data_IF_996960686950
#
_entry.id   IF_996960686950
#
_cell.length_a   1.000
_cell.length_b   1.000
_cell.length_c   1.000
_cell.angle_alpha   90.00
_cell.angle_beta   90.00
_cell.angle_gamma   90.00
#
_symmetry.space_group_name_H-M   'P 1'
#
loop_
_entity.id
_entity.type
_entity.pdbx_description
1 polymer ?
#
# COMPACT_ATOMS: atom_id res chain seq x y z
N UNK A 1 44.66 -9.96 39.69
CA UNK A 1 44.92 -8.91 40.54
C UNK A 1 44.10 -8.17 40.54
N UNK A 2 43.91 -6.76 41.61
CA UNK A 2 42.62 -6.24 41.46
C UNK A 2 43.07 -4.56 41.17
N UNK A 3 42.14 -3.81 40.34
CA UNK A 3 42.08 -2.15 40.42
C UNK A 3 40.80 -2.00 40.62
N UNK A 4 41.18 -0.12 40.85
CA UNK A 4 39.23 0.49 40.77
C UNK A 4 39.91 1.92 40.92
N UNK A 5 39.14 2.43 41.16
CA UNK A 5 39.30 4.07 41.24
C UNK A 5 40.13 4.98 39.78
N UNK A 6 39.44 6.47 39.43
CA UNK A 6 38.16 6.76 39.75
C UNK A 6 38.61 8.56 39.11
N UNK A 7 37.44 8.65 38.88
CA UNK A 7 37.16 10.34 38.36
C UNK A 7 37.76 10.82 36.98
N UNK A 8 37.47 12.51 36.87
CA UNK A 8 36.52 13.08 36.75
C UNK A 8 36.70 14.05 36.00
N UNK A 9 35.59 15.24 35.44
CA UNK A 9 35.69 16.63 35.31
C UNK A 9 36.37 17.25 33.95
N UNK A 10 36.13 18.23 33.17
CA UNK A 10 34.56 18.95 33.50
C UNK A 10 35.19 20.31 32.53
N UNK A 11 34.11 21.21 32.30
CA UNK A 11 34.19 22.65 31.31
C UNK A 11 34.88 22.65 30.27
N UNK A 12 34.73 23.85 29.24
CA UNK A 12 34.20 25.02 29.19
C UNK A 12 35.32 25.91 27.76
N UNK A 13 34.43 26.98 26.77
CA UNK A 13 33.03 27.51 26.94
C UNK A 13 32.95 28.57 25.42
N UNK A 14 32.16 29.32 25.03
CA UNK A 14 31.88 30.49 24.43
C UNK A 14 32.09 30.95 23.18
N UNK A 15 31.36 31.31 22.25
CA UNK A 15 31.79 32.42 20.98
C UNK A 15 31.59 33.75 20.94
N UNK A 16 32.02 35.00 19.84
CA UNK A 16 31.70 35.96 19.58
C UNK A 16 31.58 36.34 18.08
N UNK A 17 30.91 37.39 17.27
CA UNK A 17 29.93 38.05 17.60
C UNK A 17 29.69 39.24 16.34
N UNK A 18 28.78 39.73 16.34
CA UNK A 18 27.89 41.06 15.06
C UNK A 18 28.33 41.74 13.86
N UNK A 19 27.49 42.06 13.83
CA UNK A 19 26.93 43.37 13.22
C UNK A 19 26.88 43.48 11.11
N UNK A 20 26.99 44.23 10.88
CA UNK A 20 25.28 45.15 10.50
C UNK A 20 24.24 44.76 9.07
N UNK A 21 23.57 45.51 8.78
CA UNK A 21 23.26 47.19 8.60
C UNK A 21 21.96 47.83 8.23
N UNK A 22 21.61 49.27 7.73
CA UNK A 22 20.68 48.99 7.25
C UNK A 22 20.57 50.06 5.57
N UNK A 23 19.42 50.78 5.07
CA UNK A 23 18.45 51.79 4.84
C UNK A 23 17.21 50.40 3.84
N UNK A 24 16.35 51.06 3.24
CA UNK A 24 15.66 52.54 2.78
C UNK A 24 14.22 52.44 2.11
N UNK A 25 14.05 53.64 1.91
CA UNK A 25 12.42 53.68 1.59
C UNK A 25 12.53 54.30 0.02
N UNK A 26 11.07 53.88 -0.62
CA UNK A 26 10.50 55.15 -1.83
C UNK A 26 9.06 54.51 -1.25
N UNK A 27 8.35 55.52 -2.20
CA UNK A 27 6.74 54.95 -2.08
C UNK A 27 5.94 55.65 -3.62
N UNK A 28 5.37 54.51 -3.95
CA UNK A 28 4.80 54.64 -5.49
C UNK A 28 3.17 53.82 -5.79
N UNK A 29 1.99 54.68 -6.11
CA UNK A 29 1.05 53.77 -6.39
C UNK A 29 0.75 53.09 -7.65
N UNK A 30 0.47 52.17 -7.51
CA UNK A 30 0.26 51.50 -8.63
C UNK A 30 -1.30 50.14 -8.47
N UNK A 31 -2.05 50.29 -9.42
CA UNK A 31 -3.30 49.51 -9.81
C UNK A 31 -3.15 48.12 -9.89
N UNK A 32 -4.16 46.96 -9.46
CA UNK A 32 -4.22 45.59 -10.00
C UNK A 32 -3.16 44.72 -10.52
N UNK A 33 -3.12 43.74 -9.77
CA UNK A 33 -2.69 42.22 -9.96
C UNK A 33 -3.91 41.06 -9.51
N UNK A 34 -4.80 40.59 -9.95
CA UNK A 34 -5.56 39.77 -9.31
C UNK A 34 -4.75 38.23 -9.06
N UNK A 35 -3.37 38.42 -8.56
CA UNK A 35 -2.58 37.16 -8.62
C UNK A 35 -3.32 35.94 -7.61
N UNK A 36 -3.16 34.74 -8.44
CA UNK A 36 -4.02 33.64 -8.10
C UNK A 36 -3.63 32.84 -6.53
N UNK A 37 -5.02 33.14 -5.71
CA UNK A 37 -4.49 32.18 -4.35
C UNK A 37 -3.96 30.57 -4.79
N UNK A 38 -2.84 30.58 -5.05
CA UNK A 38 -2.12 29.12 -5.49
C UNK A 38 -2.35 28.30 -4.17
N UNK A 39 -3.37 27.69 -3.66
CA UNK A 39 -3.58 27.04 -2.80
C UNK A 39 -2.02 26.16 -2.55
N UNK A 40 -1.72 25.80 -1.14
CA UNK A 40 -0.64 24.83 -1.01
C UNK A 40 -0.90 23.16 -0.92
N UNK A 41 -0.78 22.83 -2.25
CA UNK A 41 -0.39 21.45 -2.64
C UNK A 41 0.52 20.90 -1.46
N UNK A 42 -0.05 20.17 -0.40
CA UNK A 42 0.74 20.46 1.15
C UNK A 42 1.22 18.62 0.50
N UNK A 43 2.43 18.46 0.06
CA UNK A 43 2.86 16.64 -0.50
C UNK A 43 3.13 16.06 0.56
N UNK A 44 1.54 15.57 0.98
CA UNK A 44 1.85 13.82 1.48
C UNK A 44 2.85 13.16 1.12
N UNK A 45 3.20 13.03 2.23
CA UNK A 45 4.69 11.79 1.95
C UNK A 45 3.88 10.58 1.07
N UNK A 46 4.44 10.40 -0.02
CA UNK A 46 3.78 9.22 -0.47
C UNK A 46 4.57 7.81 0.20
N UNK A 47 3.63 7.19 1.05
CA UNK A 47 4.21 5.49 1.52
C UNK A 47 5.02 4.81 0.35
N UNK A 48 5.95 4.53 0.96
CA UNK A 48 6.73 3.35 0.05
C UNK A 48 5.64 2.17 -0.38
N UNK A 49 6.07 2.25 -1.79
CA UNK A 49 5.80 0.65 -1.61
C UNK A 49 5.54 -0.59 -0.88
N UNK A 50 4.96 -1.62 -0.60
CA UNK A 50 5.59 -3.07 0.19
C UNK A 50 6.69 -3.53 -0.38
N UNK A 51 7.45 -3.78 0.20
CA UNK A 51 8.87 -4.65 -0.60
C UNK A 51 8.27 -6.27 -1.12
N UNK A 52 7.42 -6.73 -0.58
CA UNK A 52 6.68 -8.01 -1.07
C UNK A 52 6.23 -7.57 -2.55
N UNK A 53 5.63 -6.43 -3.00
CA UNK A 53 5.14 -6.06 -4.27
C UNK A 53 6.13 -5.90 -5.38
N UNK A 54 7.44 -5.26 -4.68
CA UNK A 54 8.90 -5.02 -5.62
C UNK A 54 9.26 -5.96 -5.84
N UNK A 55 9.42 -7.07 -4.85
CA UNK A 55 10.62 -8.05 -4.90
C UNK A 55 10.60 -9.45 -5.15
N UNK A 56 9.41 -9.37 -4.99
CA UNK A 56 8.70 -10.65 -6.21
C UNK A 56 7.79 -10.21 -7.30
N UNK A 57 7.75 -11.18 -7.92
CA UNK A 57 7.39 -11.34 -9.51
C UNK A 57 5.58 -11.20 -9.26
N UNK A 58 4.45 -10.76 -9.96
CA UNK A 58 3.86 -9.96 -9.74
C UNK A 58 3.32 -11.04 -10.85
N UNK A 59 2.52 -11.86 -10.85
CA UNK A 59 1.75 -12.65 -12.02
C UNK A 59 0.29 -12.12 -11.86
N UNK A 60 -0.32 -11.64 -13.32
CA UNK A 60 -1.44 -11.49 -13.69
C UNK A 60 -2.13 -12.46 -13.66
N UNK A 61 -2.87 -12.97 -12.77
CA UNK A 61 -3.64 -14.09 -13.17
C UNK A 61 -5.20 -14.00 -13.21
N UNK A 62 -5.36 -12.99 -13.43
CA UNK A 62 -7.23 -12.52 -14.02
C UNK A 62 -7.23 -10.99 -14.47
N UNK A 63 -7.75 -10.91 -15.49
CA UNK A 63 -8.41 -9.46 -15.39
C UNK A 63 -10.01 -9.72 -15.32
N UNK A 64 -10.99 -8.76 -14.70
CA UNK A 64 -12.42 -8.68 -14.46
C UNK A 64 -12.50 -7.56 -14.86
N UNK A 65 -13.34 -7.37 -16.13
CA UNK A 65 -14.05 -6.35 -16.76
C UNK A 65 -15.28 -5.89 -16.30
N UNK A 66 -15.77 -5.20 -15.52
CA UNK A 66 -17.39 -5.05 -14.67
C UNK A 66 -17.72 -3.44 -14.78
N UNK A 67 -19.00 -3.08 -14.60
CA UNK A 67 -19.65 -1.79 -14.84
C UNK A 67 -20.02 -2.06 -12.81
N UNK A 68 -20.09 -3.18 -12.45
CA UNK A 68 -20.61 -3.00 -11.13
C UNK A 68 -19.42 -2.34 -10.08
N UNK A 69 -19.79 -1.43 -9.66
CA UNK A 69 -19.14 -0.42 -8.42
C UNK A 69 -18.55 -1.57 -7.20
N UNK A 70 -19.56 -2.14 -6.94
CA UNK A 70 -19.23 -2.89 -5.27
C UNK A 70 -18.51 -4.19 -5.88
N UNK A 71 -17.25 -4.45 -5.30
CA UNK A 71 -16.74 -5.87 -5.84
C UNK A 71 -17.30 -6.57 -3.78
N UNK A 72 -17.14 -7.58 -4.17
CA UNK A 72 -17.15 -8.48 -2.89
C UNK A 72 -16.19 -9.79 -3.24
N UNK A 73 -15.10 -10.02 -2.42
CA UNK A 73 -14.37 -11.17 -2.87
C UNK A 73 -14.51 -11.94 -1.51
N UNK A 74 -14.38 -13.05 -1.44
CA UNK A 74 -14.07 -14.73 -0.68
C UNK A 74 -13.00 -15.10 -0.98
N UNK A 75 -11.98 -15.52 -0.04
CA UNK A 75 -10.58 -15.96 -0.16
C UNK A 75 -11.16 -17.30 0.53
N UNK A 76 -10.53 -18.39 -0.25
CA UNK A 76 -10.46 -19.98 0.65
C UNK A 76 -9.66 -20.82 0.75
N UNK A 77 -9.35 -21.83 1.39
CA UNK A 77 -8.59 -22.92 1.63
C UNK A 77 -8.65 -23.15 -0.37
N UNK A 78 -7.77 -24.16 -1.08
CA UNK A 78 -8.56 -24.71 -2.33
C UNK A 78 -7.47 -26.30 -2.31
N UNK A 79 -7.39 -27.19 -1.11
CA UNK A 79 -7.33 -28.29 -1.29
C UNK A 79 -7.54 -29.38 0.27
N UNK A 80 -6.68 -28.83 1.02
CA UNK A 80 -6.11 -29.21 2.39
C UNK A 80 -5.81 -28.28 3.15
N UNK A 81 -6.53 -28.11 4.42
CA UNK A 81 -6.16 -27.02 5.14
C UNK A 81 -4.72 -26.94 5.98
N UNK A 82 -3.72 -27.16 5.40
CA UNK A 82 -2.72 -27.28 5.88
C UNK A 82 -1.71 -26.07 6.33
N UNK A 83 -1.96 -25.68 7.32
CA UNK A 83 -1.56 -23.76 7.99
C UNK A 83 -1.47 -22.68 6.56
N UNK A 84 -1.31 -23.04 5.44
CA UNK A 84 -1.54 -21.94 4.25
C UNK A 84 -2.35 -20.48 4.68
N UNK A 85 -1.62 -19.39 4.96
CA UNK A 85 -0.92 -18.07 5.14
C UNK A 85 -1.06 -17.77 4.30
N UNK A 86 -1.85 -15.82 4.13
CA UNK A 86 -1.87 -15.05 3.08
C UNK A 86 -2.02 -13.51 3.77
N UNK A 87 -1.49 -12.91 2.98
CA UNK A 87 -1.96 -11.24 2.87
C UNK A 87 -2.38 -10.91 1.86
N UNK A 88 -3.28 -9.84 1.78
CA UNK A 88 -3.78 -9.71 0.85
C UNK A 88 -3.92 -8.01 0.47
N UNK A 89 -3.24 -7.33 -0.50
CA UNK A 89 -2.93 -5.71 -0.86
C UNK A 89 -4.14 -5.42 -2.03
N UNK A 90 -4.71 -4.05 -1.63
CA UNK A 90 -5.65 -3.04 -2.45
C UNK A 90 -5.15 -2.15 -2.96
N UNK A 91 -4.33 -1.70 -4.46
CA UNK A 91 -3.62 -0.69 -4.80
C UNK A 91 -2.42 -0.36 -3.68
N UNK A 92 -1.59 -1.39 -3.47
CA UNK A 92 -0.37 -1.51 -2.51
C UNK A 92 -1.27 -0.99 -1.18
N UNK A 93 -2.33 -0.80 -0.80
CA UNK A 93 -2.53 -0.98 0.82
C UNK A 93 -2.84 -1.91 1.06
N UNK A 94 -2.46 -2.80 2.31
CA UNK A 94 -2.68 -3.80 2.85
C UNK A 94 -4.10 -4.03 3.40
N UNK A 95 -4.64 -4.85 3.04
CA UNK A 95 -6.17 -4.88 3.41
C UNK A 95 -6.75 -6.15 4.23
N UNK A 96 -6.10 -7.35 3.86
CA UNK A 96 -5.92 -8.48 4.91
C UNK A 96 -4.41 -8.45 5.13
N UNK A 97 -4.02 -8.88 6.38
CA UNK A 97 -2.69 -8.91 7.31
C UNK A 97 -2.96 -10.68 7.78
N UNK A 98 -1.86 -11.78 6.91
CA UNK A 98 -1.52 -12.74 7.70
C UNK A 98 -2.46 -13.60 8.02
N UNK A 99 -3.87 -14.26 7.33
CA UNK A 99 -4.62 -14.72 7.63
C UNK A 99 -4.27 -16.41 7.09
N UNK A 100 -5.08 -17.22 8.24
CA UNK A 100 -4.62 -18.20 7.60
C UNK A 100 -6.05 -18.90 6.47
N UNK A 101 -5.58 -19.83 5.39
CA UNK A 101 -6.83 -20.24 4.76
C UNK A 101 -7.47 -21.34 5.30
N UNK A 102 -8.66 -21.79 5.02
CA UNK A 102 -9.76 -22.40 5.40
C UNK A 102 -11.00 -22.19 4.73
N UNK A 103 -12.03 -23.85 5.19
CA UNK A 103 -13.15 -23.93 4.41
C UNK A 103 -13.97 -22.15 5.00
N UNK A 104 -13.52 -21.24 5.79
CA UNK A 104 -14.35 -20.22 6.31
C UNK A 104 -13.50 -18.90 5.47
N UNK A 105 -14.23 -18.28 4.12
CA UNK A 105 -14.13 -17.19 3.74
C UNK A 105 -13.42 -15.95 4.31
N UNK A 106 -12.11 -15.44 4.17
CA UNK A 106 -11.92 -14.58 4.64
C UNK A 106 -12.16 -13.42 3.49
N UNK A 107 -13.17 -12.42 3.74
CA UNK A 107 -14.16 -11.60 3.02
C UNK A 107 -13.62 -9.88 2.98
N UNK A 108 -12.93 -9.59 1.81
CA UNK A 108 -12.82 -8.35 1.09
C UNK A 108 -14.14 -7.67 0.50
N UNK A 109 -14.24 -6.74 0.73
CA UNK A 109 -15.47 -5.84 -0.02
C UNK A 109 -14.53 -4.11 -0.03
N UNK A 110 -14.57 -3.81 -1.42
CA UNK A 110 -14.60 -2.33 -1.51
C UNK A 110 -15.18 -2.07 -2.81
N UNK A 111 -15.16 -0.61 -3.13
CA UNK A 111 -15.68 -0.17 -4.34
C UNK A 111 -14.63 0.25 -5.65
N UNK A 112 -14.92 -0.02 -6.78
CA UNK A 112 -14.07 0.62 -7.72
C UNK A 112 -14.38 2.43 -7.83
N UNK A 113 -13.74 2.66 -8.43
CA UNK A 113 -13.81 4.57 -8.36
C UNK A 113 -13.27 4.91 -9.64
N UNK A 114 -14.08 6.05 -10.11
CA UNK A 114 -13.95 7.27 -11.36
C UNK A 114 -12.74 7.76 -11.22
N UNK A 115 -11.67 7.83 -10.19
CA UNK A 115 -10.23 7.97 -10.36
C UNK A 115 -9.85 6.97 -10.76
N UNK A 116 -9.67 6.11 -11.22
CA UNK A 116 -8.94 5.05 -11.14
C UNK A 116 -9.35 3.86 -12.03
N UNK A 117 -9.50 3.81 -13.27
CA UNK A 117 -9.88 2.27 -14.25
C UNK A 117 -9.63 1.20 -14.05
N UNK A 118 -8.44 1.10 -13.33
CA UNK A 118 -7.83 -0.48 -13.05
C UNK A 118 -7.58 -0.14 -11.55
N UNK A 119 -8.16 -1.02 -10.66
CA UNK A 119 -7.80 -1.46 -9.54
C UNK A 119 -6.75 -2.60 -9.35
N UNK A 120 -5.55 -2.48 -8.52
CA UNK A 120 -5.16 -4.42 -8.65
C UNK A 120 -5.22 -4.60 -7.16
N UNK A 121 -5.72 -6.07 -7.32
CA UNK A 121 -5.28 -6.81 -5.39
C UNK A 121 -4.20 -7.93 -6.00
N UNK A 122 -3.45 -7.69 -5.30
CA UNK A 122 -2.48 -8.92 -4.99
C UNK A 122 -2.61 -9.28 -3.89
N UNK A 123 -2.43 -10.69 -3.87
CA UNK A 123 -2.42 -11.75 -2.98
C UNK A 123 -0.82 -12.10 -2.93
N UNK A 124 -0.39 -12.56 -1.32
CA UNK A 124 1.07 -12.63 -0.97
C UNK A 124 0.63 -13.79 -0.43
N UNK A 125 1.75 -14.43 -0.46
CA UNK A 125 2.27 -16.16 0.40
C UNK A 125 2.81 -15.44 1.61
N UNK A 126 2.34 -15.39 2.46
CA UNK A 126 3.21 -14.93 4.06
C UNK A 126 3.75 -16.71 4.50
N UNK A 127 3.52 -17.70 4.14
CA UNK A 127 3.93 -19.22 4.08
C UNK A 127 3.78 -19.75 2.83
N UNK A 128 4.05 -21.49 2.52
CA UNK A 128 3.95 -22.32 1.52
C UNK A 128 3.00 -23.73 1.82
N UNK A 129 2.21 -22.86 3.08
CA UNK A 129 1.59 -24.53 3.79
C UNK A 129 2.43 -25.03 4.79
N UNK A 130 1.69 -26.32 4.61
CA UNK A 130 3.09 -27.88 4.50
C UNK A 130 3.22 -28.58 4.02
N UNK A 131 2.17 -28.20 2.24
CA UNK A 131 2.74 -28.59 0.85
C UNK A 131 2.63 -27.73 -0.02
N UNK A 132 3.55 -26.79 -0.45
CA UNK A 132 3.95 -26.10 -1.12
C UNK A 132 3.73 -26.35 -2.55
N UNK A 133 3.22 -25.22 -3.50
CA UNK A 133 3.04 -24.06 -3.06
C UNK A 133 1.58 -23.42 -2.41
N UNK A 134 1.49 -22.38 -1.77
CA UNK A 134 0.42 -22.22 -1.24
C UNK A 134 -0.51 -22.30 -2.08
N UNK A 135 -2.01 -22.41 -1.69
CA UNK A 135 -3.01 -22.31 -2.91
C UNK A 135 -4.22 -22.07 -2.33
N UNK A 136 -5.15 -21.21 -3.18
CA UNK A 136 -6.36 -20.49 -2.55
C UNK A 136 -7.54 -20.48 -3.91
N UNK A 137 -8.92 -20.50 -3.03
CA UNK A 137 -9.82 -19.98 -4.22
C UNK A 137 -10.15 -19.20 -4.14
N UNK A 138 -9.60 -17.75 -4.77
CA UNK A 138 -10.92 -16.94 -5.02
C UNK A 138 -12.41 -16.47 -5.98
N UNK A 139 -13.18 -16.43 -5.11
CA UNK A 139 -14.24 -16.35 -5.53
C UNK A 139 -14.79 -14.72 -5.23
N UNK A 140 -14.87 -14.14 -6.65
CA UNK A 140 -15.32 -12.54 -6.69
C UNK A 140 -16.40 -12.52 -7.41
N UNK A 141 -17.36 -11.50 -6.26
CA UNK A 141 -18.83 -11.36 -7.50
C UNK A 141 -19.02 -9.75 -7.41
N UNK A 142 -18.69 -9.55 -8.52
CA UNK A 142 -19.33 -8.24 -9.14
C UNK A 142 -20.69 -8.17 -9.70
N UNK A 143 -21.51 -7.13 -9.43
CA UNK A 143 -22.94 -7.37 -9.46
C UNK A 143 -23.42 -8.20 -9.41
N UNK A 144 -24.03 -8.71 -10.70
CA UNK A 144 -24.78 -10.07 -11.00
C UNK A 144 -23.95 -11.39 -11.74
N UNK A 145 -22.17 -10.91 -11.33
CA UNK A 145 -21.69 -12.03 -11.96
C UNK A 145 -20.51 -12.64 -10.94
N UNK A 146 -20.27 -13.48 -10.98
CA UNK A 146 -19.60 -14.45 -10.38
C UNK A 146 -18.68 -14.95 -11.18
N UNK A 147 -16.82 -14.73 -10.21
CA UNK A 147 -16.04 -15.42 -11.20
C UNK A 147 -14.92 -15.99 -10.06
N UNK A 148 -14.55 -17.38 -10.60
CA UNK A 148 -13.53 -18.33 -9.55
C UNK A 148 -12.60 -18.07 -10.35
N UNK A 149 -11.50 -17.87 -9.37
CA UNK A 149 -10.09 -17.86 -9.61
C UNK A 149 -9.28 -18.75 -8.93
N UNK A 150 -8.48 -19.75 -9.05
CA UNK A 150 -7.80 -19.98 -8.64
C UNK A 150 -6.12 -19.82 -8.71
N UNK A 151 -5.80 -19.59 -7.35
CA UNK A 151 -4.25 -18.67 -7.16
C UNK A 151 -3.42 -19.81 -6.46
N UNK A 152 -2.39 -19.57 -6.93
CA UNK A 152 -0.95 -20.45 -6.58
C UNK A 152 0.13 -18.95 -5.95
N UNK A 153 0.69 -19.04 -4.86
CA UNK A 153 1.64 -18.08 -4.95
C UNK A 153 2.86 -18.80 -3.93
N UNK A 154 3.80 -18.03 -4.08
CA UNK A 154 5.32 -18.44 -3.26
C UNK A 154 6.17 -17.82 -2.70
N UNK A 155 6.91 -17.84 -2.20
CA UNK A 155 7.87 -16.98 -1.70
C UNK A 155 8.98 -15.93 -2.44
N UNK A 156 8.76 -16.04 -4.06
CA UNK A 156 9.12 -14.91 -5.13
C UNK A 156 7.97 -14.74 -6.32
N UNK A 157 6.75 -15.02 -5.70
CA UNK A 157 5.66 -15.23 -7.22
C UNK A 157 4.22 -14.94 -6.27
N UNK A 158 3.92 -13.56 -5.94
CA UNK A 158 2.54 -12.98 -6.09
C UNK A 158 1.53 -13.28 -6.92
N UNK A 159 0.23 -13.36 -6.59
CA UNK A 159 -1.08 -13.57 -7.47
C UNK A 159 -1.52 -12.37 -7.80
N UNK A 160 -1.93 -12.32 -9.31
CA UNK A 160 -2.75 -10.50 -9.00
C UNK A 160 -3.95 -10.62 -9.95
N UNK A 161 -5.10 -10.01 -8.99
CA UNK A 161 -6.38 -10.19 -10.55
C UNK A 161 -6.50 -8.68 -10.50
N UNK A 162 -7.04 -8.03 -11.66
CA UNK A 162 -6.67 -6.53 -11.89
C UNK A 162 -8.23 -6.56 -12.31
N UNK A 163 -9.20 -5.49 -11.67
CA UNK A 163 -10.42 -4.92 -11.94
C UNK A 163 -10.40 -3.81 -12.80
N UNK A 164 -10.74 -4.02 -14.29
CA UNK A 164 -10.81 -2.55 -15.01
C UNK A 164 -12.46 -2.67 -14.80
N UNK A 165 -12.71 -1.23 -14.23
CA UNK A 165 -13.97 -0.69 -14.26
C UNK A 165 -14.74 -0.11 -15.60
N UNK A 166 -15.47 -0.53 -16.21
CA UNK A 166 -15.87 -0.06 -17.47
C UNK A 166 -17.59 0.31 -17.29
N UNK A 167 -17.89 1.82 -16.88
CA UNK A 167 -18.90 2.24 -16.71
C UNK A 167 -19.74 2.14 -18.23
N UNK A 168 -20.85 1.96 -17.34
CA UNK A 168 -22.39 2.34 -18.88
C UNK A 168 -22.31 3.77 -18.94
N UNK A 169 -22.45 3.86 -20.33
CA UNK A 169 -22.79 5.02 -20.34
C UNK A 169 -24.09 5.86 -20.74
#
# INVERSE_FOLDING_TARGET
MRKRLHLKNNSTVKTPDNQKAIKSNTVGVGIAKLDTLKKPETKIPIAPTPRVLTARENEVVKTITTNANKIIIKVYDNGSIDNDTVSVYLDKKLVVSKQRLTEKAITVKFNLDDTNDFHQLVMVAENLGEIPPNTSLMVVTAGNKQYEVRITSTEQKNAVVIFKYEKDK
#
